data_IF_748727204325
#
_entry.id   IF_748727204325
#
_cell.length_a   1.000
_cell.length_b   1.000
_cell.length_c   1.000
_cell.angle_alpha   90.00
_cell.angle_beta   90.00
_cell.angle_gamma   90.00
#
_symmetry.space_group_name_H-M   'P 1'
#
loop_
_entity.id
_entity.type
_entity.pdbx_description
1 polymer ?
#
# COMPACT_ATOMS: atom_id res chain seq x y z
N UNK A 1 4.83 58.20 -8.36
CA UNK A 1 5.24 56.71 -8.43
C UNK A 1 4.69 55.91 -6.73
N UNK A 2 3.77 55.41 -6.94
CA UNK A 2 3.28 54.50 -5.77
C UNK A 2 3.98 53.10 -5.63
N UNK A 3 4.01 53.03 -4.44
CA UNK A 3 4.86 51.95 -3.94
C UNK A 3 3.80 50.74 -3.04
N UNK A 4 3.89 49.75 -3.67
CA UNK A 4 3.23 48.59 -2.63
C UNK A 4 3.75 48.12 -1.80
N UNK A 5 4.04 48.15 -0.57
CA UNK A 5 4.96 46.86 -0.02
C UNK A 5 4.32 45.56 0.46
N UNK A 6 5.30 44.81 0.44
CA UNK A 6 5.01 43.36 0.71
C UNK A 6 4.96 43.20 2.28
N UNK A 7 4.04 42.40 2.84
CA UNK A 7 4.16 41.91 3.79
C UNK A 7 5.05 41.16 4.26
N UNK A 8 5.46 40.01 3.25
CA UNK A 8 6.27 39.34 3.62
C UNK A 8 7.26 39.09 2.01
N UNK A 9 8.87 39.52 3.02
CA UNK A 9 9.80 39.51 1.49
C UNK A 9 9.70 38.18 1.01
N UNK A 10 9.40 37.09 1.60
CA UNK A 10 9.66 35.87 0.43
C UNK A 10 8.95 36.00 -0.74
N UNK A 11 7.93 36.69 -0.51
CA UNK A 11 7.03 37.03 -1.75
C UNK A 11 7.69 37.14 -3.67
N UNK A 12 8.76 38.15 -2.93
CA UNK A 12 9.34 39.24 -4.03
C UNK A 12 10.45 38.35 -4.10
N UNK A 13 11.96 37.46 -3.69
CA UNK A 13 12.51 36.82 -3.07
C UNK A 13 12.96 36.41 -4.57
N UNK A 14 14.01 36.56 -5.42
CA UNK A 14 14.74 35.94 -6.65
C UNK A 14 15.78 34.79 -5.89
N UNK A 15 15.92 33.72 -6.78
CA UNK A 15 16.52 32.36 -6.29
C UNK A 15 17.23 32.68 -7.82
N UNK A 16 18.83 32.90 -7.37
CA UNK A 16 19.99 32.38 -7.48
C UNK A 16 20.61 31.35 -7.76
N UNK A 17 20.91 30.58 -6.66
CA UNK A 17 21.14 29.50 -6.32
C UNK A 17 20.17 28.48 -5.63
N UNK A 18 21.02 26.96 -5.03
CA UNK A 18 20.37 26.03 -4.94
C UNK A 18 20.02 26.28 -3.37
N UNK A 19 20.80 26.97 -2.47
CA UNK A 19 20.50 27.29 -1.38
C UNK A 19 19.37 28.06 -1.48
N UNK A 20 19.19 28.92 -1.78
CA UNK A 20 18.13 30.26 -1.74
C UNK A 20 16.71 29.44 -2.41
N UNK A 21 17.14 28.26 -3.40
CA UNK A 21 15.87 27.31 -3.82
C UNK A 21 15.69 26.69 -2.85
N UNK A 22 15.95 26.14 -1.58
CA UNK A 22 15.68 25.31 -0.52
C UNK A 22 15.21 26.04 0.89
N UNK A 23 15.70 27.15 1.23
CA UNK A 23 15.18 27.98 1.86
C UNK A 23 13.96 28.34 1.39
N UNK A 24 13.53 28.95 0.23
CA UNK A 24 12.22 28.99 -0.33
C UNK A 24 10.98 28.52 -0.04
N UNK A 25 11.50 26.86 -0.82
CA UNK A 25 10.75 26.16 -0.31
C UNK A 25 10.46 25.38 0.74
N UNK A 26 11.28 25.21 1.85
CA UNK A 26 10.91 25.23 2.99
C UNK A 26 10.25 26.36 3.81
N UNK A 27 10.29 27.55 3.35
CA UNK A 27 9.14 28.74 3.88
C UNK A 27 7.90 28.50 3.23
N UNK A 28 7.80 27.81 1.72
CA UNK A 28 6.52 27.67 1.26
C UNK A 28 6.07 26.18 1.74
N UNK A 29 6.62 25.57 2.27
CA UNK A 29 6.17 24.43 2.98
C UNK A 29 5.40 24.15 4.21
N UNK A 30 6.63 25.14 4.70
CA UNK A 30 5.86 25.91 6.31
C UNK A 30 4.15 26.50 6.02
N UNK A 31 3.94 27.85 4.94
CA UNK A 31 3.21 28.08 4.95
C UNK A 31 1.85 27.20 4.60
N UNK A 32 2.54 26.13 3.91
CA UNK A 32 1.14 25.22 3.80
C UNK A 32 0.83 24.45 4.73
N UNK A 33 1.62 23.83 5.71
CA UNK A 33 1.74 23.28 6.55
C UNK A 33 0.80 24.21 8.09
N UNK A 34 0.90 25.65 7.67
CA UNK A 34 0.09 26.43 8.39
C UNK A 34 -1.61 26.67 8.27
N UNK A 35 -1.89 26.36 7.07
CA UNK A 35 -2.96 26.62 6.55
C UNK A 35 -3.95 25.31 6.71
N UNK A 36 -2.66 24.22 6.94
CA UNK A 36 -3.69 22.79 7.20
C UNK A 36 -3.78 22.46 8.74
N UNK A 37 -3.24 23.09 9.78
CA UNK A 37 -3.03 23.48 10.84
C UNK A 37 -4.61 24.12 11.06
N UNK A 38 -4.53 25.25 10.39
CA UNK A 38 -5.66 26.53 10.79
C UNK A 38 -6.81 25.43 10.17
N UNK A 39 -6.89 25.02 9.17
CA UNK A 39 -8.03 24.19 8.85
C UNK A 39 -8.68 22.86 9.75
N UNK A 40 -8.06 22.78 11.11
CA UNK A 40 -8.43 21.93 12.01
C UNK A 40 -7.37 20.48 12.05
N UNK A 41 -7.03 20.26 11.19
CA UNK A 41 -6.01 19.09 11.20
C UNK A 41 -4.64 18.98 11.94
N UNK A 42 -4.38 17.86 12.69
CA UNK A 42 -3.25 17.80 13.29
C UNK A 42 -2.19 17.83 12.57
N UNK A 43 -1.03 18.33 13.14
CA UNK A 43 0.62 18.01 11.94
C UNK A 43 1.74 17.82 13.60
N UNK A 44 2.28 16.53 13.37
CA UNK A 44 2.95 16.36 14.42
C UNK A 44 4.91 17.16 14.41
N UNK A 45 4.56 17.50 13.42
CA UNK A 45 6.19 18.36 13.46
C UNK A 45 5.62 19.27 11.88
N UNK A 46 5.14 20.55 11.56
CA UNK A 46 5.37 21.40 10.73
C UNK A 46 6.33 21.58 9.83
N UNK A 47 7.70 21.47 10.46
CA UNK A 47 8.85 21.26 9.71
C UNK A 47 8.92 20.18 9.02
N UNK A 48 8.86 19.43 8.85
CA UNK A 48 8.63 17.90 8.40
C UNK A 48 7.71 16.61 7.71
N UNK A 49 6.75 18.16 7.26
CA UNK A 49 5.97 18.03 6.27
C UNK A 49 6.12 18.82 4.51
N UNK A 50 5.74 17.57 4.17
CA UNK A 50 6.32 18.08 2.39
C UNK A 50 4.78 18.03 1.81
N UNK A 51 4.39 19.04 0.93
CA UNK A 51 2.76 19.20 0.37
C UNK A 51 3.83 19.52 -0.73
N UNK A 52 4.00 18.68 -2.08
CA UNK A 52 3.87 19.25 -3.63
C UNK A 52 2.90 19.20 -4.39
N UNK A 53 2.07 19.88 -4.21
CA UNK A 53 0.61 19.34 -5.05
C UNK A 53 -0.63 19.73 -4.54
N UNK A 54 -1.97 19.29 -4.46
CA UNK A 54 -2.94 19.98 -3.48
C UNK A 54 -3.14 19.10 -2.70
N UNK A 55 -3.44 19.33 -1.35
CA UNK A 55 -4.36 18.77 -0.37
C UNK A 55 -5.47 19.25 -0.16
N UNK A 56 -6.64 17.99 -0.23
CA UNK A 56 -8.14 18.65 0.00
C UNK A 56 -8.23 17.55 1.60
N UNK A 57 -8.89 17.84 2.22
CA UNK A 57 -8.93 16.87 3.24
C UNK A 57 -10.22 17.51 4.28
N UNK A 58 -10.80 16.30 4.88
CA UNK A 58 -12.30 16.53 5.83
C UNK A 58 -11.54 16.67 7.46
N UNK A 59 -12.68 16.83 8.28
CA UNK A 59 -12.43 16.64 9.45
C UNK A 59 -10.96 15.67 10.46
N UNK A 60 -10.69 15.89 11.02
CA UNK A 60 -10.11 15.24 12.44
C UNK A 60 -8.56 14.71 11.12
N UNK A 61 -7.92 15.17 10.62
CA UNK A 61 -6.86 14.51 9.48
C UNK A 61 -5.30 14.54 10.65
N UNK A 62 -5.14 13.44 10.77
CA UNK A 62 -3.67 13.40 11.63
C UNK A 62 -2.11 13.02 10.86
N UNK A 63 -1.11 13.96 10.52
CA UNK A 63 -0.41 13.93 9.91
C UNK A 63 0.77 13.35 10.90
N UNK A 64 1.52 12.52 10.48
CA UNK A 64 3.09 12.25 11.49
C UNK A 64 4.28 12.71 10.87
N UNK A 65 5.22 12.61 11.06
CA UNK A 65 6.78 13.05 10.68
C UNK A 65 7.21 12.62 9.64
N UNK A 66 7.57 13.33 8.66
CA UNK A 66 8.40 12.93 7.41
C UNK A 66 7.06 12.44 6.43
N UNK A 67 5.84 12.85 6.16
CA UNK A 67 5.20 12.73 5.73
C UNK A 67 5.19 13.40 3.98
N UNK A 68 5.14 13.14 3.20
CA UNK A 68 5.13 13.03 2.26
C UNK A 68 4.07 13.44 0.79
N UNK A 69 3.46 14.11 0.61
CA UNK A 69 2.05 14.18 -0.20
C UNK A 69 2.41 15.07 -1.88
N UNK A 70 2.36 14.39 -2.63
CA UNK A 70 2.43 15.21 -4.38
C UNK A 70 1.50 14.79 -5.08
N UNK A 71 1.43 15.76 -6.19
CA UNK A 71 0.20 15.88 -6.94
C UNK A 71 -1.50 16.12 -6.51
N UNK A 72 -2.60 15.36 -7.02
CA UNK A 72 -3.65 15.62 -5.93
C UNK A 72 -4.07 14.74 -5.12
N UNK A 73 -4.38 15.04 -3.54
CA UNK A 73 -4.24 13.75 -2.90
C UNK A 73 -5.68 14.42 -2.01
N UNK A 74 -6.50 13.63 -1.84
CA UNK A 74 -7.55 14.02 -1.42
C UNK A 74 -8.12 13.17 -0.13
N UNK A 75 -8.16 12.97 0.78
CA UNK A 75 -8.57 12.48 1.94
C UNK A 75 -9.80 13.01 2.86
N UNK A 76 -10.64 11.98 3.13
CA UNK A 76 -12.12 12.29 3.86
C UNK A 76 -11.75 12.80 5.31
N UNK A 77 -12.60 12.45 6.36
CA UNK A 77 -12.60 12.53 7.76
C UNK A 77 -12.46 11.25 8.54
N UNK A 78 -11.90 11.99 9.86
CA UNK A 78 -10.79 10.84 10.70
C UNK A 78 -10.01 10.23 10.16
N UNK A 79 -8.86 10.50 9.44
CA UNK A 79 -8.20 9.75 8.95
C UNK A 79 -6.45 10.10 10.03
N UNK A 80 -5.94 8.87 9.52
CA UNK A 80 -4.33 8.91 10.73
C UNK A 80 -3.33 8.78 9.47
N UNK A 81 -2.34 9.24 9.25
CA UNK A 81 -1.40 8.92 8.71
C UNK A 81 -0.18 9.01 8.93
N UNK A 82 0.68 7.85 9.50
CA UNK A 82 1.79 7.58 9.67
C UNK A 82 3.46 7.65 9.16
N UNK A 83 4.22 8.05 10.27
CA UNK A 83 5.31 8.76 9.76
C UNK A 83 6.21 8.01 8.37
N UNK A 84 7.06 8.93 7.88
CA UNK A 84 7.83 8.33 6.62
C UNK A 84 6.64 7.84 5.81
N UNK A 85 5.47 8.05 4.98
CA UNK A 85 4.52 7.91 4.75
C UNK A 85 5.04 9.11 3.35
N UNK A 86 4.40 8.13 2.15
CA UNK A 86 4.47 9.11 0.87
C UNK A 86 3.44 8.25 0.33
N UNK A 87 2.48 9.84 -0.08
CA UNK A 87 1.30 9.22 -1.01
C UNK A 87 1.18 10.32 -2.29
N UNK A 88 0.95 9.81 -3.46
CA UNK A 88 0.95 10.85 -4.66
C UNK A 88 -0.58 9.93 -5.74
N UNK A 89 -1.30 11.24 -6.02
CA UNK A 89 -2.23 10.97 -6.72
C UNK A 89 -3.33 10.14 -6.42
N UNK A 90 -3.99 10.02 -4.91
CA UNK A 90 -4.77 8.67 -4.04
C UNK A 90 -6.00 9.74 -4.01
N UNK A 91 -7.12 8.78 -3.70
CA UNK A 91 -8.21 9.08 -2.84
C UNK A 91 -8.78 8.00 -1.75
N UNK A 92 -8.81 8.99 -0.63
CA UNK A 92 -8.54 8.33 0.94
C UNK A 92 -10.18 8.57 1.05
N UNK A 93 -10.71 7.54 1.45
CA UNK A 93 -11.99 7.92 2.33
C UNK A 93 -11.74 8.25 3.96
N UNK A 94 -12.90 8.38 4.73
CA UNK A 94 -12.86 8.19 5.76
C UNK A 94 -12.86 7.54 6.97
N UNK A 95 -11.97 7.45 8.09
CA UNK A 95 -11.86 6.38 8.94
C UNK A 95 -10.70 5.39 9.03
N UNK A 96 -9.79 5.81 7.75
CA UNK A 96 -8.48 5.10 7.08
C UNK A 96 -7.67 5.47 7.82
N UNK A 97 -6.83 4.51 8.77
CA UNK A 97 -5.59 4.24 8.83
C UNK A 97 -4.55 3.94 8.41
N UNK A 98 -3.48 4.63 7.77
CA UNK A 98 -2.13 4.67 6.89
C UNK A 98 -0.93 4.36 7.97
N UNK A 99 -0.17 3.48 8.36
CA UNK A 99 0.30 3.00 9.17
C UNK A 99 1.84 3.85 8.36
N UNK A 100 3.45 3.70 9.61
CA UNK A 100 4.66 4.04 9.25
C UNK A 100 5.17 3.35 8.08
N UNK A 101 6.10 3.98 7.09
CA UNK A 101 6.68 4.07 5.50
C UNK A 101 5.92 3.22 4.74
N UNK A 102 4.62 3.94 4.45
CA UNK A 102 3.70 3.55 3.43
C UNK A 102 4.01 4.18 2.24
N UNK A 103 3.80 3.53 1.03
CA UNK A 103 4.37 4.06 -0.55
C UNK A 103 2.86 3.81 -0.97
N UNK A 104 2.45 5.20 -1.30
CA UNK A 104 0.71 4.85 -2.04
C UNK A 104 1.15 5.75 -3.14
N UNK A 105 0.63 5.52 -4.38
CA UNK A 105 0.67 5.74 -5.66
C UNK A 105 -0.59 5.53 -6.62
N UNK A 106 -1.64 6.72 -6.70
CA UNK A 106 -2.75 6.58 -7.70
C UNK A 106 -3.51 5.70 -7.28
N UNK A 107 -3.94 5.51 -6.06
CA UNK A 107 -5.07 4.45 -5.73
C UNK A 107 -6.05 5.29 -5.16
N UNK A 108 -7.15 4.37 -5.07
CA UNK A 108 -8.31 4.15 -4.20
C UNK A 108 -8.32 3.73 -2.49
N UNK A 109 -8.93 4.11 -2.18
CA UNK A 109 -8.66 3.69 -0.80
C UNK A 109 -10.41 4.09 0.43
N UNK A 110 -11.31 3.24 -0.14
CA UNK A 110 -12.36 3.22 0.26
C UNK A 110 -12.49 3.89 1.96
N UNK A 111 -13.52 4.09 2.91
CA UNK A 111 -13.51 3.95 4.30
C UNK A 111 -12.98 3.19 5.03
N UNK A 112 -12.77 3.13 6.19
CA UNK A 112 -12.69 2.23 7.29
C UNK A 112 -11.81 1.55 7.05
N UNK A 113 -10.53 1.64 5.75
CA UNK A 113 -9.26 0.73 5.61
C UNK A 113 -8.28 1.05 6.10
N UNK A 114 -7.28 -0.46 6.06
CA UNK A 114 -5.76 -0.52 7.51
C UNK A 114 -4.60 -0.60 6.31
N UNK A 115 -4.01 -0.06 5.93
CA UNK A 115 -2.97 0.18 5.61
C UNK A 115 -1.21 0.34 6.15
N UNK A 116 -0.44 -0.81 5.66
CA UNK A 116 0.57 -1.21 6.28
C UNK A 116 0.55 -1.70 7.72
N UNK A 117 1.83 -1.49 8.59
CA UNK A 117 2.88 -0.39 8.02
C UNK A 117 3.93 -0.93 6.87
N UNK A 118 5.01 -0.50 6.09
CA UNK A 118 5.68 -0.47 4.96
C UNK A 118 4.95 -1.50 4.05
N UNK A 119 3.55 -0.63 3.54
CA UNK A 119 2.79 -1.47 2.34
C UNK A 119 3.30 -0.51 1.24
N UNK A 120 3.44 -1.25 -0.16
CA UNK A 120 2.84 -0.21 -1.32
C UNK A 120 1.57 -0.39 -2.00
N UNK A 121 1.18 0.81 -2.72
CA UNK A 121 0.26 0.03 -3.31
C UNK A 121 0.46 1.08 -4.51
N UNK A 122 0.46 0.56 -5.66
CA UNK A 122 0.52 1.32 -7.01
C UNK A 122 -0.84 1.75 -7.87
N UNK A 123 -0.29 2.16 -8.70
CA UNK A 123 -1.46 3.14 -9.86
C UNK A 123 -2.82 1.38 -10.16
N UNK A 124 -3.76 2.09 -9.83
CA UNK A 124 -5.18 1.39 -10.27
C UNK A 124 -5.13 0.40 -8.95
N UNK A 125 -4.87 0.56 -8.00
CA UNK A 125 -5.06 -0.09 -6.82
C UNK A 125 -6.50 0.37 -6.39
N UNK A 126 -7.92 -0.33 -5.61
CA UNK A 126 -8.75 -0.15 -5.37
C UNK A 126 -8.90 -1.18 -3.46
N UNK A 127 -8.84 -0.11 -2.85
CA UNK A 127 -8.66 -1.01 -1.73
C UNK A 127 -10.55 -0.76 -1.18
N UNK A 128 -11.27 -1.72 -1.14
CA UNK A 128 -12.73 -1.66 -0.62
C UNK A 128 -12.81 -1.02 0.85
N UNK A 129 -14.27 -1.23 1.59
CA UNK A 129 -14.81 -0.97 2.72
C UNK A 129 -13.65 -1.28 4.00
N UNK A 130 -13.73 -1.30 5.03
CA UNK A 130 -12.72 -2.10 5.42
C UNK A 130 -12.18 -3.37 5.52
N UNK A 131 -11.28 -3.05 4.38
CA UNK A 131 -10.49 -3.66 4.01
C UNK A 131 -9.10 -3.72 4.70
N UNK A 132 -8.04 -4.63 4.80
CA UNK A 132 -6.46 -4.68 5.32
C UNK A 132 -5.93 -5.09 4.44
N UNK A 133 -4.53 -4.22 4.17
CA UNK A 133 -3.65 -4.39 3.59
C UNK A 133 -2.47 -4.30 4.57
N UNK A 134 -1.41 -4.99 4.97
CA UNK A 134 -0.43 -5.02 5.94
C UNK A 134 0.74 -5.11 5.75
N UNK A 135 1.75 -5.34 6.63
CA UNK A 135 3.22 -5.26 6.11
C UNK A 135 3.52 -5.87 5.10
N UNK A 136 4.63 -5.41 4.61
CA UNK A 136 5.29 -6.08 3.20
C UNK A 136 4.47 -6.82 2.01
N UNK A 137 3.55 -5.89 1.99
CA UNK A 137 2.14 -6.12 0.85
C UNK A 137 2.46 -5.10 -0.14
N UNK A 138 2.29 -5.81 -1.05
CA UNK A 138 2.50 -4.73 -2.60
C UNK A 138 1.52 -5.26 -3.66
N UNK A 139 0.07 -4.36 -3.65
CA UNK A 139 -0.48 -4.39 -4.73
C UNK A 139 -0.56 -3.65 -5.84
N UNK A 140 -1.10 -3.82 -7.53
CA UNK A 140 -0.98 -2.92 -8.45
C UNK A 140 -2.10 -3.58 -9.24
N UNK A 141 -2.98 -2.43 -9.67
CA UNK A 141 -3.66 -2.52 -10.61
C UNK A 141 -4.80 -4.00 -10.07
N UNK A 142 -5.17 -4.22 -9.15
CA UNK A 142 -5.75 -4.75 -8.27
C UNK A 142 -6.92 -4.10 -7.74
N UNK A 143 -8.14 -4.74 -7.49
CA UNK A 143 -9.05 -4.38 -6.22
C UNK A 143 -9.22 -5.66 -5.05
N UNK A 144 -9.08 -5.10 -3.79
CA UNK A 144 -9.23 -6.00 -2.81
C UNK A 144 -10.56 -5.57 -2.29
N UNK A 145 -11.67 -6.41 -2.23
CA UNK A 145 -13.07 -6.49 -1.72
C UNK A 145 -13.34 -5.82 -0.02
N UNK A 146 -14.14 -5.96 0.25
CA UNK A 146 -15.14 -5.55 1.29
C UNK A 146 -14.38 -6.50 2.55
N UNK A 147 -13.77 -6.02 3.58
CA UNK A 147 -12.89 -6.58 4.63
C UNK A 147 -12.41 -8.08 4.08
N UNK A 148 -11.94 -7.72 3.14
CA UNK A 148 -11.06 -8.50 2.77
C UNK A 148 -9.16 -8.55 3.46
N UNK A 149 -8.83 -9.33 3.29
CA UNK A 149 -7.22 -8.74 4.46
C UNK A 149 -5.91 -9.59 3.33
N UNK A 150 -5.36 -8.65 3.27
CA UNK A 150 -3.58 -9.29 2.79
C UNK A 150 -2.37 -8.72 3.82
N UNK A 151 -2.56 -9.45 4.84
CA UNK A 151 -1.88 -9.07 5.94
C UNK A 151 0.08 -9.17 5.81
N UNK A 152 0.48 -10.09 5.20
CA UNK A 152 1.54 -9.96 5.24
C UNK A 152 2.04 -10.46 4.00
N UNK A 153 3.85 -9.82 3.82
CA UNK A 153 4.65 -10.19 3.07
C UNK A 153 3.74 -10.90 1.40
N UNK A 154 2.87 -10.43 0.63
CA UNK A 154 2.24 -10.98 -0.44
C UNK A 154 1.99 -10.04 -1.30
N UNK A 155 2.26 -10.31 -3.05
CA UNK A 155 2.46 -9.50 -4.19
C UNK A 155 1.27 -9.43 -4.44
N UNK A 156 0.24 -8.52 -5.14
CA UNK A 156 -1.08 -9.15 -5.45
C UNK A 156 -0.87 -8.24 -6.61
N UNK A 157 -1.39 -8.47 -7.96
CA UNK A 157 -0.64 -7.84 -9.55
C UNK A 157 -1.77 -8.57 -9.77
N UNK A 158 -2.56 -7.72 -10.56
CA UNK A 158 -3.29 -7.73 -11.97
C UNK A 158 -5.13 -8.67 -11.58
N UNK A 159 -5.66 -8.34 -10.02
CA UNK A 159 -6.24 -9.19 -9.24
C UNK A 159 -7.60 -8.70 -9.18
N UNK A 160 -8.45 -9.37 -8.93
CA UNK A 160 -9.94 -9.06 -8.53
C UNK A 160 -10.00 -9.99 -7.40
N UNK A 161 -10.43 -9.57 -6.36
CA UNK A 161 -10.40 -10.17 -4.94
C UNK A 161 -11.88 -9.97 -4.55
N UNK A 162 -12.64 -10.79 -4.12
CA UNK A 162 -14.19 -10.57 -3.69
C UNK A 162 -14.10 -10.17 -2.12
N UNK A 163 -15.24 -10.17 -1.61
CA UNK A 163 -15.33 -9.90 -0.23
C UNK A 163 -15.04 -10.77 0.78
N UNK A 164 -15.02 -10.63 2.14
CA UNK A 164 -14.30 -11.33 3.53
C UNK A 164 -13.15 -12.35 2.50
N UNK A 165 -12.57 -12.38 1.92
CA UNK A 165 -11.53 -12.66 1.33
C UNK A 165 -9.95 -13.14 2.38
N UNK A 166 -9.06 -13.95 2.95
CA UNK A 166 -8.17 -13.80 3.81
C UNK A 166 -6.92 -14.40 2.28
N UNK A 167 -6.43 -13.37 2.46
CA UNK A 167 -4.82 -14.10 1.59
C UNK A 167 -3.54 -14.02 2.42
N UNK A 168 -3.03 -15.10 2.73
CA UNK A 168 -2.04 -15.94 3.43
C UNK A 168 -0.60 -15.08 3.58
N UNK A 169 0.24 -15.10 4.20
CA UNK A 169 1.72 -14.94 4.25
C UNK A 169 2.39 -15.38 3.10
N UNK A 170 3.02 -14.35 2.30
CA UNK A 170 3.87 -15.14 1.33
C UNK A 170 2.98 -15.21 -0.07
N UNK A 171 1.96 -15.44 -0.03
CA UNK A 171 1.25 -15.44 -1.65
C UNK A 171 1.29 -14.77 -2.58
N UNK A 172 1.44 -14.92 -3.73
CA UNK A 172 2.24 -14.93 -5.17
C UNK A 172 0.98 -15.16 -5.70
N UNK A 173 0.72 -13.26 -6.64
CA UNK A 173 0.08 -13.63 -7.57
C UNK A 173 0.77 -13.76 -8.99
N UNK A 174 0.83 -14.74 -9.65
CA UNK A 174 1.98 -15.02 -10.89
C UNK A 174 0.99 -14.25 -12.17
N UNK A 175 0.81 -13.16 -12.47
CA UNK A 175 0.34 -12.49 -13.44
C UNK A 175 1.10 -11.85 -14.31
N UNK A 176 2.44 -12.07 -15.12
CA UNK A 176 3.16 -12.52 -15.90
C UNK A 176 3.88 -13.32 -16.17
N UNK A 177 3.40 -13.92 -17.80
CA UNK A 177 3.99 -15.11 -18.28
C UNK A 177 5.56 -15.37 -18.94
N UNK A 178 6.16 -13.68 -18.93
CA UNK A 178 7.44 -13.69 -19.72
C UNK A 178 7.05 -12.65 -21.12
N UNK A 179 5.97 -12.61 -21.63
CA UNK A 179 5.34 -11.62 -22.71
C UNK A 179 3.79 -10.85 -22.34
N UNK A 180 3.11 -10.90 -21.52
CA UNK A 180 1.93 -10.97 -21.08
C UNK A 180 1.51 -10.94 -19.75
N UNK A 181 0.44 -9.94 -19.72
CA UNK A 181 -0.23 -9.99 -18.02
C UNK A 181 -1.44 -10.59 -18.11
N UNK A 182 -1.75 -11.14 -17.11
CA UNK A 182 -2.56 -12.20 -16.70
C UNK A 182 -3.48 -11.94 -15.55
N UNK A 183 -4.80 -11.98 -15.44
CA UNK A 183 -5.72 -11.22 -14.54
C UNK A 183 -6.20 -12.65 -13.97
N UNK A 184 -5.92 -12.59 -12.24
CA UNK A 184 -6.48 -13.48 -11.49
C UNK A 184 -7.93 -13.11 -10.62
N UNK A 185 -8.82 -14.33 -10.59
CA UNK A 185 -10.03 -13.66 -9.57
C UNK A 185 -10.15 -14.78 -8.40
N UNK A 186 -10.90 -13.43 -7.47
CA UNK A 186 -11.20 -14.47 -6.47
C UNK A 186 -12.68 -14.01 -6.23
N UNK A 187 -13.80 -15.03 -6.14
CA UNK A 187 -14.68 -14.63 -4.95
C UNK A 187 -14.77 -14.48 -4.11
N UNK A 188 -16.22 -14.54 -3.04
CA UNK A 188 -16.11 -14.10 -1.85
C UNK A 188 -16.23 -15.19 -1.01
N UNK A 189 -15.11 -15.16 0.26
CA UNK A 189 -14.88 -15.74 1.44
C UNK A 189 -14.02 -16.55 0.84
N UNK A 190 -13.31 -16.28 -0.15
CA UNK A 190 -12.03 -17.32 -0.20
C UNK A 190 -10.76 -17.12 0.69
N UNK A 191 -10.57 -18.10 0.75
CA UNK A 191 -9.45 -18.44 2.10
C UNK A 191 -8.07 -18.87 1.72
N UNK A 192 -7.07 -18.24 0.90
CA UNK A 192 -5.55 -18.76 0.69
C UNK A 192 -4.33 -19.01 1.87
N UNK A 193 -4.28 -19.98 1.94
CA UNK A 193 -3.51 -20.52 3.36
C UNK A 193 -1.71 -19.65 2.45
N UNK A 194 -1.00 -19.53 3.80
CA UNK A 194 0.11 -19.41 3.39
C UNK A 194 1.60 -19.61 2.52
N UNK A 195 2.33 -18.99 1.75
CA UNK A 195 2.95 -19.34 0.75
C UNK A 195 2.50 -20.28 -0.58
N UNK A 196 1.09 -19.72 -1.06
CA UNK A 196 1.02 -20.32 -1.82
C UNK A 196 1.08 -19.39 -2.83
N UNK A 197 0.92 -19.60 -4.42
CA UNK A 197 1.01 -19.64 -5.47
C UNK A 197 0.02 -19.54 -6.78
N UNK A 198 -0.75 -18.63 -7.13
CA UNK A 198 -1.69 -18.20 -7.68
C UNK A 198 -1.47 -17.81 -9.42
N UNK A 199 -1.66 -19.08 -10.08
CA UNK A 199 -0.57 -18.63 -11.64
C UNK A 199 -1.99 -18.31 -13.03
N UNK A 200 -1.70 -17.15 -12.82
CA UNK A 200 -3.01 -16.45 -13.89
C UNK A 200 -2.83 -16.60 -15.34
N UNK A 201 -3.61 -16.98 -16.02
CA UNK A 201 -5.23 -16.51 -15.34
C UNK A 201 -5.60 -17.49 -14.72
N UNK A 202 -6.08 -17.43 -13.62
CA UNK A 202 -6.72 -18.26 -12.50
C UNK A 202 -7.80 -17.92 -12.00
N UNK A 203 -9.09 -18.78 -11.45
CA UNK A 203 -10.56 -17.79 -11.34
C UNK A 203 -10.93 -19.13 -10.15
N UNK A 204 -10.89 -18.68 -8.95
CA UNK A 204 -10.97 -19.13 -7.68
C UNK A 204 -12.83 -18.82 -7.24
N UNK A 205 -13.54 -20.27 -7.28
CA UNK A 205 -14.97 -19.51 -6.63
C UNK A 205 -15.01 -18.93 -5.89
N UNK A 206 -16.24 -18.75 -4.70
CA UNK A 206 -16.84 -18.21 -3.58
C UNK A 206 -16.20 -19.62 -2.58
N UNK A 207 -15.91 -19.31 -1.83
CA UNK A 207 -16.17 -20.35 -0.25
C UNK A 207 -15.11 -21.16 -0.65
N UNK A 208 -13.70 -20.80 -1.68
CA UNK A 208 -12.82 -21.64 -1.53
C UNK A 208 -11.64 -22.10 -0.95
N UNK A 209 -11.21 -23.10 -0.66
CA UNK A 209 -9.72 -23.51 0.52
C UNK A 209 -8.61 -23.39 -0.17
N UNK A 210 -7.67 -22.94 -0.42
CA UNK A 210 -6.53 -23.11 -1.23
C UNK A 210 -5.51 -23.23 0.77
N UNK A 211 -5.02 -24.84 0.40
CA UNK A 211 -4.14 -25.25 1.26
C UNK A 211 -2.43 -24.78 1.21
N UNK A 212 -2.15 -24.27 3.04
CA UNK A 212 -0.94 -23.74 2.40
C UNK A 212 0.34 -24.49 1.79
N UNK A 213 0.92 -23.42 1.02
CA UNK A 213 2.30 -24.02 0.16
C UNK A 213 1.65 -24.54 -1.44
N UNK A 214 0.18 -24.28 -1.90
CA UNK A 214 0.24 -24.71 -3.08
C UNK A 214 0.59 -23.90 -3.78
N UNK A 215 0.52 -24.39 -5.11
CA UNK A 215 0.55 -23.72 -6.37
C UNK A 215 -0.96 -23.91 -7.28
N UNK A 216 -1.28 -23.12 -7.43
CA UNK A 216 -2.57 -23.10 -8.11
C UNK A 216 -2.51 -22.52 -9.82
N UNK A 217 -2.91 -24.02 -10.39
CA UNK A 217 -2.29 -23.35 -11.89
C UNK A 217 -4.03 -23.76 -13.00
N UNK A 218 -4.89 -23.72 -12.45
CA UNK A 218 -6.56 -24.47 -12.93
C UNK A 218 -7.42 -23.98 -11.86
N UNK A 219 -8.21 -23.08 -12.59
CA UNK A 219 -9.64 -22.94 -11.95
C UNK A 219 -10.33 -23.88 -11.06
N UNK A 220 -11.20 -22.59 -10.02
CA UNK A 220 -11.37 -23.62 -8.62
C UNK A 220 -12.84 -23.71 -8.97
N UNK A 221 -13.86 -24.61 -8.65
CA UNK A 221 -15.27 -24.24 -8.74
C UNK A 221 -15.84 -23.51 -7.39
N UNK A 222 -16.50 -23.34 -6.77
CA UNK A 222 -16.80 -22.37 -5.26
C UNK A 222 -16.51 -23.70 -4.58
N UNK A 223 -16.81 -23.58 -3.63
CA UNK A 223 -16.79 -24.57 -1.63
C UNK A 223 -15.94 -26.03 -1.91
N UNK A 224 -15.09 -25.35 -2.85
CA UNK A 224 -13.31 -26.59 -2.64
C UNK A 224 -12.46 -26.35 -2.08
N UNK A 225 -11.77 -27.24 -1.27
CA UNK A 225 -10.53 -27.16 -1.06
C UNK A 225 -9.24 -27.60 -1.96
N UNK A 226 -8.34 -26.78 -2.21
CA UNK A 226 -7.43 -27.09 -3.19
C UNK A 226 -5.91 -27.09 -2.45
N UNK A 227 -5.83 -28.86 -2.88
CA UNK A 227 -4.58 -28.68 -2.67
C UNK A 227 -2.83 -28.75 -3.55
N UNK A 228 -2.71 -27.87 -4.18
CA UNK A 228 -1.25 -27.89 -5.36
C UNK A 228 -0.51 -27.99 -4.85
N UNK A 229 -0.03 -29.11 -4.10
CA UNK A 229 1.51 -29.58 -3.44
C UNK A 229 2.06 -31.00 -3.29
N UNK A 230 2.89 -31.49 -3.27
CA UNK A 230 3.42 -33.14 -3.08
C UNK A 230 3.29 -33.09 -2.08
N UNK A 231 2.79 -34.46 -1.47
CA UNK A 231 2.83 -35.22 0.03
C UNK A 231 3.81 -34.73 0.42
N UNK A 232 4.13 -34.57 1.89
CA UNK A 232 5.44 -34.81 2.83
C UNK A 232 5.65 -36.07 2.86
N UNK A 233 7.15 -35.76 2.42
CA UNK A 233 8.09 -37.87 3.00
C UNK A 233 9.09 -37.02 3.51
N UNK A 234 9.33 -37.98 4.61
CA UNK A 234 10.31 -37.81 5.82
C UNK A 234 10.93 -39.61 5.39
N UNK A 235 12.44 -39.13 5.12
CA UNK A 235 13.25 -39.63 4.86
C UNK A 235 14.53 -40.39 6.23
N UNK A 236 14.31 -41.38 6.95
CA UNK A 236 14.91 -42.18 7.89
C UNK A 236 16.19 -42.31 7.40
N UNK A 237 17.06 -42.00 8.90
CA UNK A 237 18.27 -42.17 8.75
C UNK A 237 19.42 -41.46 7.77
N UNK A 238 18.37 -39.98 7.31
CA UNK A 238 19.32 -38.83 6.83
C UNK A 238 20.07 -38.40 8.18
N UNK A 239 21.66 -38.33 6.78
CA UNK A 239 23.01 -37.89 7.73
C UNK A 239 23.11 -36.90 7.26
N UNK A 240 23.54 -35.65 8.12
CA UNK A 240 23.87 -34.31 7.77
C UNK A 240 24.70 -34.08 7.12
N UNK A 241 25.58 -33.98 5.74
CA UNK A 241 26.56 -33.91 5.11
C UNK A 241 27.69 -33.19 6.08
N UNK A 242 28.97 -33.34 6.33
CA UNK A 242 30.06 -32.55 7.13
C UNK A 242 30.82 -32.12 6.26
N UNK A 243 31.38 -31.17 6.95
CA UNK A 243 32.33 -30.65 5.98
C UNK A 243 33.91 -31.36 5.78
N UNK A 244 34.75 -31.61 4.79
CA UNK A 244 35.76 -32.22 4.68
C UNK A 244 36.81 -31.38 5.31
N UNK A 245 37.28 -31.22 6.43
CA UNK A 245 38.43 -31.20 7.26
C UNK A 245 39.34 -30.73 6.05
N UNK A 246 39.45 -29.70 5.18
CA UNK A 246 40.54 -29.14 4.37
C UNK A 246 41.98 -29.49 5.48
N UNK A 247 42.75 -30.40 5.95
CA UNK A 247 43.73 -30.97 5.95
C UNK A 247 44.91 -29.49 5.54
N UNK A 248 45.35 -29.07 5.83
CA UNK A 248 46.76 -27.75 5.68
C UNK A 248 47.50 -28.65 5.36
#
# INVERSE_FOLDING_TARGET
VDSICTGDEFEVQGVNDKLQLCILERHFQMKEAQKILASGAQVMDPTRLDIRGELVHGANLTLDVNVILTGDVSVGSNVSIGPNTCISNAKIGSGVTILSGCVIDGAIIEDDVSVGPNARLRPGTVLKNRSKVGNFVEVKNSVIGIESKANHLAYIGDATIGDGCNIGAGTIFCNYDGANKHHTTLGDRVFVGSNCVLIAPVSLGDDVFVAAGSSVSKSVPKENLTVGRSAQRNIEGWKTPKKKNSRA
#
